data_IF_269381217729
#
_entry.id   IF_269381217729
#
_cell.length_a   1.000
_cell.length_b   1.000
_cell.length_c   1.000
_cell.angle_alpha   90.00
_cell.angle_beta   90.00
_cell.angle_gamma   90.00
#
_symmetry.space_group_name_H-M   'P 1'
#
loop_
_entity.id
_entity.type
_entity.pdbx_description
1 polymer ?
#
# COMPACT_ATOMS: atom_id res chain seq x y z
N UNK A 1 -4.17 -1.40 14.34
CA UNK A 1 -5.38 -2.31 13.66
C UNK A 1 -5.68 -3.13 12.63
N UNK A 2 -5.70 -4.29 12.07
CA UNK A 2 -5.44 -4.81 10.59
C UNK A 2 -6.81 -4.66 9.83
N UNK A 3 -6.21 -4.35 8.98
CA UNK A 3 -6.86 -4.57 7.85
C UNK A 3 -7.23 -6.46 7.26
N UNK A 4 -6.28 -6.84 7.18
CA UNK A 4 -6.49 -8.68 7.42
C UNK A 4 -7.29 -8.83 7.84
N UNK A 5 -7.84 -8.27 9.30
CA UNK A 5 -8.21 -8.80 9.96
C UNK A 5 -9.81 -9.01 9.63
N UNK A 6 -10.20 -7.68 9.38
CA UNK A 6 -11.44 -7.23 9.24
C UNK A 6 -11.95 -7.74 7.66
N UNK A 7 -10.82 -7.75 6.82
CA UNK A 7 -11.08 -8.64 5.64
C UNK A 7 -11.51 -9.94 5.64
N UNK A 8 -10.74 -10.74 6.55
CA UNK A 8 -10.44 -11.95 7.00
C UNK A 8 -12.55 -12.50 7.35
N UNK A 9 -12.81 -11.42 8.23
CA UNK A 9 -14.16 -11.43 9.03
C UNK A 9 -15.23 -11.31 7.86
N UNK A 10 -14.92 -10.37 7.39
CA UNK A 10 -15.33 -9.69 6.29
C UNK A 10 -15.96 -11.12 4.95
N UNK A 11 -14.93 -11.61 4.47
CA UNK A 11 -14.93 -13.28 3.44
C UNK A 11 -16.13 -14.20 3.98
N UNK A 12 -15.45 -14.03 5.88
CA UNK A 12 -15.84 -15.33 6.19
C UNK A 12 -17.64 -15.43 6.57
N UNK A 13 -17.75 -13.80 6.81
CA UNK A 13 -19.38 -13.64 6.87
C UNK A 13 -19.95 -13.44 5.71
N UNK A 14 -19.54 -13.52 4.50
CA UNK A 14 -19.98 -13.37 3.09
C UNK A 14 -19.99 -14.67 2.43
N UNK A 15 -19.17 -15.61 2.78
CA UNK A 15 -18.90 -17.22 2.00
C UNK A 15 -19.30 -18.00 3.19
N UNK A 16 -20.18 -18.02 4.47
CA UNK A 16 -20.25 -19.15 5.21
C UNK A 16 -20.88 -19.92 5.32
N UNK A 17 -20.81 -21.08 5.58
CA UNK A 17 -19.70 -21.68 6.30
C UNK A 17 -18.58 -22.08 4.64
N UNK A 18 -17.79 -21.43 5.01
CA UNK A 18 -16.40 -21.06 4.24
C UNK A 18 -15.13 -21.84 4.84
N UNK A 19 -14.27 -22.94 3.83
CA UNK A 19 -12.99 -23.05 3.98
C UNK A 19 -11.82 -22.11 4.42
N UNK A 20 -11.18 -21.97 5.19
CA UNK A 20 -9.21 -21.54 5.26
C UNK A 20 -8.80 -20.97 3.75
N UNK A 21 -8.91 -21.93 2.66
CA UNK A 21 -8.54 -22.22 1.48
C UNK A 21 -9.15 -21.01 0.29
N UNK A 22 -10.74 -21.79 0.68
CA UNK A 22 -11.30 -20.11 -0.56
C UNK A 22 -11.20 -18.96 0.53
N UNK A 23 -11.19 -18.63 1.25
CA UNK A 23 -10.83 -17.14 1.99
C UNK A 23 -9.68 -17.15 1.49
N UNK A 24 -8.80 -17.87 1.51
CA UNK A 24 -7.35 -17.42 0.81
C UNK A 24 -7.15 -17.05 -0.87
N UNK A 25 -7.58 -17.96 -1.07
CA UNK A 25 -8.08 -17.97 -2.68
C UNK A 25 -8.48 -16.83 -3.19
N UNK A 26 -9.58 -16.35 -2.10
CA UNK A 26 -10.56 -15.00 -2.85
C UNK A 26 -9.63 -13.76 -2.59
N UNK A 27 -8.81 -13.72 -1.63
CA UNK A 27 -7.84 -12.35 -0.85
C UNK A 27 -6.96 -12.34 -2.11
N UNK A 28 -6.14 -13.26 -2.67
CA UNK A 28 -5.84 -13.46 -3.43
C UNK A 28 -6.13 -12.71 -4.96
N UNK A 29 -6.92 -13.48 -5.18
CA UNK A 29 -7.69 -13.03 -6.45
C UNK A 29 -8.07 -11.63 -6.98
N UNK A 30 -8.50 -10.91 -5.41
CA UNK A 30 -7.77 -9.30 -5.38
C UNK A 30 -7.10 -8.77 -5.08
N UNK A 31 -5.94 -9.26 -5.73
CA UNK A 31 -4.32 -8.71 -5.45
C UNK A 31 -4.16 -7.76 -4.20
N UNK A 32 -5.36 -8.87 -2.78
CA UNK A 32 -5.22 -7.58 -1.55
C UNK A 32 -3.68 -7.81 -0.69
N UNK A 33 -2.64 -8.45 -1.31
CA UNK A 33 -1.53 -8.47 -1.04
C UNK A 33 -0.64 -7.12 -1.23
N UNK A 34 -0.98 -6.40 -2.53
CA UNK A 34 -0.76 -5.44 -2.99
C UNK A 34 -1.49 -3.77 -2.90
N UNK A 35 -2.12 -3.80 -2.15
CA UNK A 35 -3.42 -2.99 -1.67
C UNK A 35 -3.67 -3.08 0.08
N UNK A 36 -3.80 -4.02 0.21
CA UNK A 36 -4.09 -4.47 2.02
C UNK A 36 -3.30 -4.89 2.82
N UNK A 37 -2.43 -4.83 2.07
CA UNK A 37 -0.84 -6.03 2.95
C UNK A 37 -1.19 -7.11 3.71
N UNK A 38 -2.29 -7.92 2.87
CA UNK A 38 -2.75 -8.80 2.94
C UNK A 38 -2.01 -10.49 2.66
N UNK A 39 -0.37 -10.31 3.50
CA UNK A 39 0.27 -11.66 3.29
C UNK A 39 -0.28 -12.88 3.21
N UNK A 40 -0.10 -13.95 1.61
CA UNK A 40 -0.92 -15.13 1.92
C UNK A 40 -0.39 -15.52 3.19
N UNK A 41 0.56 -16.17 3.77
CA UNK A 41 1.10 -16.57 5.01
C UNK A 41 0.40 -16.82 6.25
N UNK A 42 0.20 -14.66 6.04
CA UNK A 42 -0.74 -14.49 7.34
C UNK A 42 -1.80 -14.80 7.42
N UNK A 43 -2.75 -15.20 6.51
CA UNK A 43 -4.12 -15.87 6.51
C UNK A 43 -5.20 -16.53 7.70
N UNK A 44 -4.08 -18.09 7.25
CA UNK A 44 -4.08 -18.87 8.42
C UNK A 44 -3.94 -19.19 9.77
N UNK A 45 -3.17 -17.71 10.08
CA UNK A 45 -2.45 -17.83 11.45
C UNK A 45 -3.72 -17.01 11.68
N UNK A 46 -4.21 -15.81 11.03
CA UNK A 46 -5.15 -15.04 11.55
C UNK A 46 -6.24 -15.98 11.76
N UNK A 47 -7.15 -16.95 10.78
CA UNK A 47 -8.34 -17.70 10.86
C UNK A 47 -8.42 -18.64 12.44
N UNK A 48 -6.73 -18.88 12.44
CA UNK A 48 -6.64 -19.99 13.50
C UNK A 48 -7.15 -18.93 15.45
N UNK A 49 -6.13 -17.83 15.21
CA UNK A 49 -5.98 -16.90 16.41
C UNK A 49 -7.36 -15.99 16.31
N UNK A 50 -8.54 -15.94 15.34
CA UNK A 50 -9.68 -15.07 14.80
C UNK A 50 -10.70 -16.54 15.84
N UNK A 51 -10.63 -17.44 15.79
CA UNK A 51 -11.39 -18.85 16.11
C UNK A 51 -10.96 -18.84 17.41
N UNK A 52 -9.75 -18.77 18.49
CA UNK A 52 -9.42 -18.48 19.85
C UNK A 52 -9.90 -17.54 20.42
N UNK A 53 -9.70 -16.31 19.40
CA UNK A 53 -10.81 -15.37 20.19
C UNK A 53 -12.28 -15.48 20.23
N UNK A 54 -12.53 -16.44 19.81
CA UNK A 54 -14.21 -16.96 19.68
C UNK A 54 -14.89 -15.89 18.31
N UNK A 55 -14.20 -15.30 17.69
CA UNK A 55 -15.12 -14.16 16.32
C UNK A 55 -15.25 -14.98 15.26
N UNK A 56 -14.21 -16.04 15.02
CA UNK A 56 -15.15 -17.56 14.08
C UNK A 56 -15.55 -18.72 15.31
N UNK A 57 -15.99 -19.61 14.45
CA UNK A 57 -16.80 -20.67 14.73
C UNK A 57 -16.02 -21.86 13.78
N UNK A 58 -15.48 -22.76 14.23
CA UNK A 58 -14.65 -24.33 13.20
C UNK A 58 -16.07 -24.99 13.05
N UNK A 59 -17.23 -25.12 12.06
CA UNK A 59 -18.27 -25.63 11.91
C UNK A 59 -17.79 -27.20 11.57
N UNK A 60 -16.79 -27.18 10.24
CA UNK A 60 -16.68 -29.38 9.75
C UNK A 60 -15.57 -28.90 9.50
N UNK A 61 -15.00 -30.33 9.99
CA UNK A 61 -13.13 -30.64 9.48
C UNK A 61 -13.13 -31.82 8.83
N UNK A 62 -13.44 -31.54 7.02
CA UNK A 62 -13.67 -32.73 6.10
C UNK A 62 -12.74 -33.22 6.04
N UNK A 63 -12.44 -34.82 6.49
CA UNK A 63 -11.07 -35.25 5.73
C UNK A 63 -11.41 -36.19 4.27
N UNK A 64 -11.11 -36.05 3.24
CA UNK A 64 -11.58 -36.95 2.22
C UNK A 64 -10.20 -37.39 1.63
N UNK A 65 -9.92 -38.37 1.82
CA UNK A 65 -9.09 -39.67 2.05
C UNK A 65 -7.67 -39.35 2.28
N UNK A 66 -6.61 -39.44 1.97
CA UNK A 66 -5.30 -39.02 2.40
C UNK A 66 -5.26 -37.40 2.93
N UNK A 67 -6.29 -36.52 2.36
CA UNK A 67 -5.74 -35.08 2.12
C UNK A 67 -5.62 -34.75 3.43
N UNK A 68 -5.02 -33.44 3.79
CA UNK A 68 -5.23 -32.44 4.92
C UNK A 68 -6.64 -32.05 5.47
N UNK A 69 -6.94 -32.43 6.38
CA UNK A 69 -8.25 -32.49 7.26
C UNK A 69 -8.70 -30.61 6.72
N UNK A 70 -9.83 -30.03 6.26
CA UNK A 70 -10.54 -28.98 5.75
C UNK A 70 -11.42 -28.22 6.73
N UNK A 71 -11.12 -27.71 7.85
CA UNK A 71 -11.55 -26.98 8.32
C UNK A 71 -12.38 -25.80 7.63
N UNK A 72 -14.13 -25.73 7.86
CA UNK A 72 -14.79 -24.46 7.71
C UNK A 72 -14.64 -23.79 8.74
N UNK A 73 -15.36 -22.38 8.48
CA UNK A 73 -15.46 -21.27 9.69
C UNK A 73 -17.06 -20.45 9.09
N UNK A 74 -17.58 -20.28 10.55
CA UNK A 74 -18.26 -19.75 10.27
C UNK A 74 -17.83 -18.43 11.08
N UNK A 75 -18.82 -17.23 11.10
CA UNK A 75 -18.85 -16.06 11.94
C UNK A 75 -19.64 -15.89 13.11
N UNK A 76 -18.89 -15.85 14.22
CA UNK A 76 -20.29 -15.64 15.48
C UNK A 76 -20.71 -14.48 15.85
N UNK A 77 -21.37 -13.94 16.67
CA UNK A 77 -21.90 -12.35 16.89
C UNK A 77 -20.85 -11.51 16.97
N UNK A 78 -20.05 -12.16 17.92
CA UNK A 78 -19.18 -10.97 18.16
C UNK A 78 -17.82 -10.73 17.17
N UNK A 79 -17.90 -11.84 16.67
CA UNK A 79 -16.92 -11.52 15.12
C UNK A 79 -17.97 -10.62 14.37
N UNK A 80 -19.17 -10.82 13.93
CA UNK A 80 -19.83 -9.81 13.25
C UNK A 80 -19.40 -7.92 13.81
N UNK A 81 -19.91 -8.22 15.47
CA UNK A 81 -19.76 -6.77 16.17
C UNK A 81 -18.14 -5.96 15.72
N UNK A 82 -17.18 -7.17 15.64
CA UNK A 82 -15.72 -6.49 15.39
C UNK A 82 -15.76 -6.73 13.96
N UNK A 83 -16.14 -7.00 13.14
CA UNK A 83 -16.19 -6.32 11.70
C UNK A 83 -16.75 -4.97 11.40
N UNK A 84 -18.01 -5.37 12.18
CA UNK A 84 -18.47 -3.42 11.77
C UNK A 84 -17.44 -2.72 12.71
N UNK A 85 -17.14 -2.50 13.95
CA UNK A 85 -15.87 -2.15 15.03
C UNK A 85 -14.78 -1.56 13.69
N UNK A 86 -14.59 -2.65 13.03
CA UNK A 86 -12.95 -2.52 12.56
C UNK A 86 -13.42 -1.75 11.37
N UNK A 87 -14.27 -2.04 10.69
CA UNK A 87 -15.23 -1.38 9.52
C UNK A 87 -15.08 0.20 9.38
N UNK A 88 -15.71 0.49 10.69
CA UNK A 88 -16.07 1.90 11.06
C UNK A 88 -15.14 3.02 11.97
N UNK A 89 -14.13 2.01 12.47
CA UNK A 89 -13.09 2.19 12.67
C UNK A 89 -12.15 3.15 11.35
N UNK A 90 -11.71 2.12 9.86
CA UNK A 90 -11.43 2.30 9.26
C UNK A 90 -11.46 3.17 8.06
N UNK A 91 -13.14 3.65 8.40
CA UNK A 91 -13.81 4.48 7.61
C UNK A 91 -13.16 6.03 8.43
N UNK A 92 -13.63 6.20 9.97
CA UNK A 92 -13.30 7.45 10.17
C UNK A 92 -12.25 7.80 11.00
N UNK A 93 -11.26 6.83 11.04
CA UNK A 93 -9.97 7.36 11.01
C UNK A 93 -8.85 7.43 9.58
N UNK A 94 -8.14 7.98 9.65
CA UNK A 94 -7.17 8.32 8.69
C UNK A 94 -6.05 7.46 8.94
N UNK A 95 -5.72 6.18 8.25
CA UNK A 95 -4.72 5.88 8.51
C UNK A 95 -3.06 5.44 6.85
N UNK A 96 -2.45 6.51 7.31
CA UNK A 96 -1.37 6.47 5.41
C UNK A 96 -0.62 5.61 5.80
N UNK A 97 -0.62 4.89 5.00
CA UNK A 97 0.46 3.71 4.60
C UNK A 97 1.81 4.48 5.00
N UNK A 98 2.76 3.70 5.01
CA UNK A 98 4.25 3.81 5.06
C UNK A 98 4.83 3.86 3.86
N UNK A 99 5.34 5.16 3.48
CA UNK A 99 5.85 5.08 2.18
C UNK A 99 7.16 4.87 2.22
N UNK A 100 8.19 4.11 2.00
CA UNK A 100 9.68 4.39 1.93
C UNK A 100 10.31 4.99 1.01
N UNK A 101 10.12 5.70 -0.15
CA UNK A 101 10.72 6.69 -0.37
C UNK A 101 9.90 7.90 0.22
N UNK A 102 9.22 8.08 0.87
CA UNK A 102 9.44 9.10 2.51
C UNK A 102 10.61 9.20 3.03
N UNK A 103 10.85 7.86 3.62
CA UNK A 103 12.14 7.73 4.33
C UNK A 103 13.39 7.70 3.18
N UNK A 104 13.95 7.89 2.21
CA UNK A 104 14.72 7.98 1.18
C UNK A 104 14.69 9.41 1.00
N UNK A 105 13.76 10.62 0.64
CA UNK A 105 13.53 11.91 0.60
C UNK A 105 13.80 12.87 1.55
N UNK A 106 13.83 12.18 3.21
CA UNK A 106 14.59 12.67 3.89
C UNK A 106 15.93 13.07 3.88
N UNK A 107 16.42 12.01 3.56
CA UNK A 107 17.82 12.65 3.16
C UNK A 107 18.48 12.72 1.72
N UNK A 108 17.58 14.39 0.99
CA UNK A 108 17.49 14.09 -0.21
C UNK A 108 18.97 14.91 -0.36
N UNK A 109 19.50 15.61 0.54
CA UNK A 109 20.70 16.21 0.43
C UNK A 109 22.09 15.37 0.17
N UNK A 110 22.16 14.23 0.63
CA UNK A 110 22.76 13.27 0.24
C UNK A 110 23.03 12.43 -1.28
N UNK A 111 21.41 12.84 -2.10
CA UNK A 111 21.95 12.60 -3.26
C UNK A 111 22.48 14.06 -4.35
N UNK A 112 23.09 13.63 -5.13
CA UNK A 112 23.68 14.68 -5.89
C UNK A 112 22.02 15.24 -6.89
N UNK A 113 21.86 16.64 -7.26
CA UNK A 113 21.08 17.36 -7.78
C UNK A 113 20.38 16.53 -8.73
N UNK A 114 21.11 16.44 -9.61
CA UNK A 114 21.10 15.82 -11.21
C UNK A 114 20.36 14.37 -11.06
N UNK A 115 20.86 13.70 -10.62
CA UNK A 115 20.01 12.03 -9.82
C UNK A 115 18.73 12.32 -9.00
N UNK A 116 18.76 13.37 -8.19
CA UNK A 116 17.48 13.35 -7.33
C UNK A 116 16.36 14.13 -8.40
N UNK A 117 16.97 15.09 -9.30
CA UNK A 117 15.61 15.46 -10.27
C UNK A 117 15.68 14.62 -11.37
N UNK A 118 16.41 13.43 -12.04
CA UNK A 118 16.03 12.46 -12.51
C UNK A 118 15.29 11.13 -12.01
N UNK A 119 15.65 11.01 -10.71
CA UNK A 119 14.88 10.04 -9.82
C UNK A 119 13.25 10.52 -9.85
N UNK A 120 12.88 12.11 -9.63
CA UNK A 120 11.66 12.14 -9.36
C UNK A 120 11.01 11.69 -10.78
N UNK A 121 11.77 12.56 -11.82
CA UNK A 121 11.41 11.89 -13.26
C UNK A 121 10.73 10.59 -13.87
N UNK A 122 11.57 10.06 -13.56
CA UNK A 122 11.94 8.35 -13.14
C UNK A 122 9.88 7.90 -12.40
N UNK A 123 10.06 8.63 -11.35
CA UNK A 123 9.12 8.38 -10.41
C UNK A 123 7.70 8.70 -11.14
N UNK A 124 7.68 9.94 -11.43
CA UNK A 124 6.55 10.72 -12.19
C UNK A 124 5.75 9.77 -13.53
N UNK A 125 7.22 9.29 -14.02
CA UNK A 125 6.73 8.06 -14.84
C UNK A 125 6.24 6.34 -14.72
N UNK A 126 7.37 6.09 -13.86
CA UNK A 126 6.51 4.63 -13.06
C UNK A 126 4.89 4.87 -12.63
N UNK A 127 4.27 6.26 -11.79
CA UNK A 127 3.10 6.38 -11.77
C UNK A 127 2.45 7.08 -12.82
N UNK A 128 2.48 7.47 -14.20
CA UNK A 128 2.24 7.76 -15.77
C UNK A 128 1.56 6.52 -15.87
N UNK A 129 2.76 5.55 -16.11
CA UNK A 129 1.99 3.92 -16.94
C UNK A 129 1.16 3.45 -15.99
N UNK A 130 1.35 3.64 -14.36
CA UNK A 130 -0.09 3.28 -13.66
C UNK A 130 -1.58 3.68 -13.77
N UNK A 131 -1.20 5.24 -14.01
CA UNK A 131 -2.32 5.68 -14.25
C UNK A 131 -3.12 5.19 -15.79
N UNK A 132 -2.40 5.00 -16.21
CA UNK A 132 -2.70 4.56 -17.80
C UNK A 132 -3.63 3.12 -17.61
N UNK A 133 -2.73 2.22 -16.80
CA UNK A 133 -3.11 0.71 -16.74
C UNK A 133 -4.72 1.14 -15.68
N UNK A 134 -4.69 2.01 -14.82
CA UNK A 134 -5.76 2.41 -14.01
C UNK A 134 -7.44 2.24 -15.17
N UNK A 135 -7.00 3.51 -15.84
CA UNK A 135 -7.76 4.19 -16.50
C UNK A 135 -8.12 2.99 -17.86
N UNK A 136 -7.03 2.51 -18.19
CA UNK A 136 -7.71 1.12 -19.27
C UNK A 136 -8.58 0.19 -18.37
N UNK A 137 -8.12 -0.04 -17.11
CA UNK A 137 -9.21 -1.28 -16.35
C UNK A 137 -10.55 -0.29 -16.11
N UNK A 138 -10.79 0.65 -16.05
CA UNK A 138 -12.03 1.44 -15.70
C UNK A 138 -12.92 1.61 -17.09
N UNK A 139 -12.08 1.85 -17.91
CA UNK A 139 -13.00 1.11 -19.28
C UNK A 139 -13.14 -0.45 -19.63
N UNK A 140 -12.77 -0.94 -18.77
CA UNK A 140 -12.87 -2.58 -19.01
C UNK A 140 -14.28 -3.12 -18.85
N UNK A 141 -14.51 -3.79 -19.57
CA UNK A 141 -16.14 -4.92 -19.05
C UNK A 141 -16.35 -5.55 -17.85
N UNK A 142 -14.56 -6.23 -17.67
CA UNK A 142 -14.72 -6.36 -16.28
C UNK A 142 -15.24 -5.65 -15.06
N UNK A 143 -14.17 -4.36 -15.36
CA UNK A 143 -14.68 -3.78 -14.15
C UNK A 143 -16.19 -2.75 -14.20
N UNK A 144 -16.74 -2.55 -14.98
CA UNK A 144 -17.95 -1.67 -16.03
C UNK A 144 -19.10 -2.64 -15.53
N UNK A 145 -19.39 -3.81 -15.84
CA UNK A 145 -20.23 -4.67 -15.96
C UNK A 145 -20.41 -6.04 -14.82
N UNK A 146 -19.19 -6.26 -14.54
CA UNK A 146 -18.89 -7.96 -13.67
C UNK A 146 -18.97 -7.56 -11.94
N UNK A 147 -18.32 -5.87 -11.56
CA UNK A 147 -17.81 -5.68 -10.22
C UNK A 147 -18.98 -4.69 -9.82
N UNK A 148 -19.20 -4.96 -8.32
CA UNK A 148 -20.56 -3.71 -7.80
C UNK A 148 -19.00 -2.47 -7.70
N UNK A 149 -19.89 -1.63 -8.11
CA UNK A 149 -19.65 0.08 -8.44
C UNK A 149 -18.63 0.40 -7.78
N UNK A 150 -18.60 0.40 -6.14
CA UNK A 150 -17.40 0.78 -5.49
C UNK A 150 -15.98 0.39 -6.31
N UNK A 151 -16.05 -0.64 -6.91
CA UNK A 151 -14.36 -1.23 -7.42
C UNK A 151 -14.01 -0.26 -8.57
N UNK A 152 -14.98 0.18 -9.13
CA UNK A 152 -14.46 1.18 -10.10
C UNK A 152 -13.59 2.62 -9.29
N UNK A 153 -14.82 3.22 -8.27
CA UNK A 153 -14.68 4.58 -7.35
C UNK A 153 -13.24 4.23 -6.60
N UNK A 154 -12.65 2.66 -6.05
CA UNK A 154 -11.45 2.90 -5.92
C UNK A 154 -10.17 3.10 -7.01
N UNK A 155 -10.41 2.63 -7.76
CA UNK A 155 -9.83 3.05 -9.12
C UNK A 155 -9.33 4.34 -9.26
N UNK A 156 -10.67 4.99 -9.07
CA UNK A 156 -10.30 6.37 -9.87
C UNK A 156 -9.52 7.38 -8.36
N UNK A 157 -9.84 6.80 -7.28
CA UNK A 157 -9.44 6.97 -6.35
C UNK A 157 -7.37 7.34 -6.26
N UNK A 158 -7.00 5.94 -6.96
CA UNK A 158 -6.26 5.63 -7.24
C UNK A 158 -5.22 6.24 -8.32
N UNK A 159 -6.28 6.60 -9.23
CA UNK A 159 -5.88 7.50 -10.40
C UNK A 159 -5.76 9.18 -9.92
N UNK A 160 -5.90 9.20 -9.12
CA UNK A 160 -6.21 10.55 -8.48
C UNK A 160 -4.90 10.94 -7.92
N UNK A 161 -4.80 9.74 -6.85
CA UNK A 161 -3.95 10.46 -6.07
C UNK A 161 -2.52 10.14 -6.85
N UNK A 162 -2.00 9.14 -7.62
CA UNK A 162 -0.82 9.13 -8.50
C UNK A 162 -0.53 10.20 -9.58
N UNK A 163 -1.55 10.72 -9.66
CA UNK A 163 -1.45 11.86 -10.44
C UNK A 163 -1.24 13.22 -9.87
N UNK A 164 -1.88 13.06 -8.43
CA UNK A 164 -1.44 14.51 -7.98
C UNK A 164 0.01 14.05 -7.71
N UNK A 165 0.85 13.12 -7.29
CA UNK A 165 1.88 12.75 -6.90
C UNK A 165 3.05 12.86 -7.74
N UNK A 166 2.63 12.77 -9.13
CA UNK A 166 3.15 12.61 -10.48
C UNK A 166 3.34 13.96 -11.12
N UNK A 167 2.57 15.34 -10.71
CA UNK A 167 2.97 16.33 -10.97
C UNK A 167 3.41 17.32 -9.78
N UNK A 168 3.30 16.72 -8.53
CA UNK A 168 4.69 16.73 -7.15
C UNK A 168 5.96 16.49 -8.04
N UNK A 169 6.31 15.24 -8.18
CA UNK A 169 7.40 14.75 -8.53
C UNK A 169 8.18 15.70 -9.44
N UNK A 170 7.28 16.60 -10.84
CA UNK A 170 7.98 17.01 -12.17
C UNK A 170 7.94 18.49 -11.26
N UNK A 171 7.22 19.12 -10.28
CA UNK A 171 7.49 20.23 -10.07
C UNK A 171 8.49 20.47 -9.25
N UNK A 172 8.84 19.18 -8.24
CA UNK A 172 10.04 19.21 -7.25
C UNK A 172 10.95 18.98 -8.04
N UNK A 173 11.48 18.34 -9.53
CA UNK A 173 12.44 17.90 -9.95
C UNK A 173 12.36 19.06 -10.64
N UNK A 174 11.93 19.90 -10.88
CA UNK A 174 12.39 21.60 -11.75
C UNK A 174 13.24 22.30 -10.53
N UNK A 175 12.30 22.68 -9.70
CA UNK A 175 12.69 23.27 -7.77
C UNK A 175 14.08 22.66 -7.95
N UNK A 176 14.54 21.17 -7.88
CA UNK A 176 15.90 20.72 -7.98
C UNK A 176 16.63 21.05 -8.66
N UNK A 177 16.46 21.36 -10.25
CA UNK A 177 17.13 21.85 -11.30
C UNK A 177 17.71 23.08 -11.08
N UNK A 178 16.65 24.40 -10.55
CA UNK A 178 16.84 25.44 -10.56
C UNK A 178 17.93 25.97 -9.48
N UNK A 179 18.36 24.87 -8.78
CA UNK A 179 19.39 25.10 -7.99
C UNK A 179 18.90 25.65 -6.48
N UNK A 180 18.01 25.57 -5.92
CA UNK A 180 17.42 26.20 -4.86
C UNK A 180 17.68 25.29 -3.44
N UNK A 181 17.88 26.56 -2.88
CA UNK A 181 18.61 26.07 -1.23
C UNK A 181 17.52 24.79 -0.76
N UNK A 182 18.28 23.81 0.25
CA UNK A 182 17.63 23.26 0.82
C UNK A 182 17.33 23.57 2.17
N UNK A 183 18.05 24.44 2.68
CA UNK A 183 17.52 25.22 3.70
C UNK A 183 17.15 26.17 4.17
N UNK A 184 16.06 26.20 5.06
CA UNK A 184 15.63 27.64 4.82
C UNK A 184 16.72 29.08 5.21
N UNK A 185 16.97 29.93 4.73
CA UNK A 185 18.13 31.05 5.04
C UNK A 185 18.61 30.90 6.28
N UNK A 186 17.76 30.98 7.39
CA UNK A 186 18.17 31.34 8.33
C UNK A 186 18.89 29.97 9.56
N UNK A 187 18.90 28.51 8.70
CA UNK A 187 19.42 27.63 8.79
C UNK A 187 20.83 27.15 8.75
N UNK A 188 21.33 27.90 7.43
CA UNK A 188 22.43 28.30 6.47
C UNK A 188 23.64 28.26 7.41
N UNK A 189 23.85 28.77 8.12
CA UNK A 189 24.69 29.56 8.77
C UNK A 189 24.49 28.43 10.44
N UNK A 190 23.73 28.05 10.69
CA UNK A 190 23.45 27.25 11.79
C UNK A 190 24.68 25.82 11.62
N UNK A 191 25.44 25.68 13.09
CA UNK A 191 26.66 24.37 13.29
C UNK A 191 25.39 23.51 13.34
N UNK A 192 26.49 21.88 12.83
CA UNK A 192 25.63 21.26 12.30
C UNK A 192 24.96 20.71 11.23
N UNK A 193 24.09 21.75 10.84
CA UNK A 193 22.95 21.98 8.92
C UNK A 193 24.42 22.41 7.98
N UNK A 194 25.28 22.70 8.34
CA UNK A 194 26.54 23.18 7.40
C UNK A 194 27.07 21.75 7.27
N UNK A 195 26.93 20.70 7.53
CA UNK A 195 27.60 19.41 7.49
C UNK A 195 27.26 18.45 6.33
N UNK A 196 25.02 18.98 6.08
CA UNK A 196 24.51 18.44 5.19
C UNK A 196 24.37 19.16 3.30
N UNK A 197 25.50 19.75 3.35
CA UNK A 197 26.03 20.43 2.18
C UNK A 197 25.90 19.19 0.74
N UNK A 198 25.57 19.17 0.22
CA UNK A 198 25.40 18.99 -1.18
C UNK A 198 26.80 18.25 -1.22
N UNK A 199 26.63 16.66 -1.45
CA UNK A 199 27.79 15.92 -2.34
C UNK A 199 28.27 16.61 -3.56
N UNK A 200 28.89 17.60 -3.50
CA UNK A 200 29.89 18.14 -4.90
C UNK A 200 30.26 16.79 -5.04
N UNK A 201 30.16 16.95 -6.64
CA UNK A 201 30.95 15.62 -7.16
C UNK A 201 32.38 16.00 -6.37
N UNK A 202 32.63 14.11 -6.41
CA UNK A 202 34.50 14.35 -6.36
C UNK A 202 35.15 15.10 -7.47
N UNK A 203 36.03 15.89 -6.66
CA UNK A 203 36.84 16.66 -7.39
C UNK A 203 37.55 15.85 -8.96
N UNK A 204 37.67 16.36 -10.18
CA UNK A 204 38.08 15.67 -11.40
C UNK A 204 39.07 15.87 -10.63
N UNK A 205 40.35 14.99 -11.13
CA UNK A 205 42.04 14.84 -11.32
C UNK A 205 42.33 16.26 -11.54
N UNK A 206 41.57 16.89 -12.46
CA UNK A 206 41.89 18.23 -13.08
C UNK A 206 42.23 19.13 -12.13
N UNK A 207 41.64 18.97 -11.06
CA UNK A 207 41.88 20.03 -9.89
C UNK A 207 42.59 19.71 -8.70
N UNK A 208 43.83 18.74 -9.34
CA UNK A 208 44.30 18.70 -8.23
C UNK A 208 46.28 19.21 -8.76
N UNK A 209 46.50 20.03 -9.75
CA UNK A 209 47.28 20.99 -10.06
C UNK A 209 47.65 22.17 -9.42
#
# INVERSE_FOLDING_TARGET
>A
MSATRMMILGLVRWMQPVHGYDVRRELLSWSADKWANVQPGSIYHALRKLTEEGLLRAVATEQVGARPARTTYEVTATGEDEFETLLRNLWWNLSEPTDPFAAAFSFLPAMPRAEAAAALRNRANLLRAGVESMRASLESDWVRNRKPAHVGWMFELWAVRAEAEMGWCERIAERIESGVSYLPAELENVEGWSGWRERREPPTEADAE
#
